data_IF_109204579091
#
_entry.id   IF_109204579091
#
_cell.length_a   1.000
_cell.length_b   1.000
_cell.length_c   1.000
_cell.angle_alpha   90.00
_cell.angle_beta   90.00
_cell.angle_gamma   90.00
#
_symmetry.space_group_name_H-M   'P 1'
#
loop_
_entity.id
_entity.type
_entity.pdbx_description
1 polymer ?
#
# COMPACT_ATOMS: atom_id res chain seq x y z
N UNK A 1 12.52 -20.17 5.93
CA UNK A 1 12.65 -19.28 4.46
C UNK A 1 11.60 -19.25 3.94
N UNK A 2 11.58 -18.24 3.18
CA UNK A 2 10.12 -16.87 3.20
C UNK A 2 9.68 -17.69 2.29
N UNK A 3 8.12 -17.94 2.16
CA UNK A 3 7.05 -17.61 1.18
C UNK A 3 7.49 -17.31 0.04
N UNK A 4 7.33 -17.80 -1.17
CA UNK A 4 7.67 -17.25 -2.59
C UNK A 4 6.98 -16.18 -2.71
N UNK A 5 5.57 -16.34 -2.57
CA UNK A 5 4.76 -15.22 -2.28
C UNK A 5 5.51 -13.90 -1.88
N UNK A 6 5.96 -13.76 -0.48
CA UNK A 6 6.23 -13.02 -0.08
C UNK A 6 7.24 -11.96 -0.39
N UNK A 7 8.57 -13.36 -0.93
CA UNK A 7 9.31 -12.53 -1.28
C UNK A 7 9.36 -12.15 -2.72
N UNK A 8 7.95 -12.31 -3.69
CA UNK A 8 8.25 -11.41 -4.59
C UNK A 8 7.58 -10.10 -4.47
N UNK A 9 6.91 -9.69 -3.64
CA UNK A 9 6.75 -8.36 -3.22
C UNK A 9 7.96 -7.79 -2.97
N UNK A 10 9.05 -8.43 -1.85
CA UNK A 10 9.97 -7.73 -1.75
C UNK A 10 11.15 -7.21 -2.43
N UNK A 11 11.04 -8.42 -3.60
CA UNK A 11 12.03 -8.23 -4.66
C UNK A 11 11.45 -7.19 -5.97
N UNK A 12 9.98 -7.28 -5.72
CA UNK A 12 9.22 -6.20 -6.57
C UNK A 12 9.50 -4.81 -6.19
N UNK A 13 9.69 -4.32 -5.03
CA UNK A 13 9.69 -3.20 -4.33
C UNK A 13 11.57 -2.67 -4.37
N UNK A 14 12.49 -3.85 -4.13
CA UNK A 14 13.56 -3.38 -4.58
C UNK A 14 13.46 -3.09 -5.65
N UNK A 15 13.17 -2.90 -6.69
CA UNK A 15 13.38 -3.14 -8.09
C UNK A 15 12.67 -1.90 -8.57
N UNK A 16 11.51 -1.96 -8.38
CA UNK A 16 11.02 -0.13 -8.48
C UNK A 16 11.17 0.81 -7.98
N UNK A 17 11.99 0.81 -6.80
CA UNK A 17 12.63 1.97 -5.94
C UNK A 17 14.26 1.59 -6.33
N UNK A 18 14.63 0.96 -7.34
CA UNK A 18 15.97 0.57 -7.23
C UNK A 18 16.65 2.38 -7.24
N UNK A 19 18.03 2.18 -6.78
CA UNK A 19 18.72 3.53 -6.28
C UNK A 19 18.04 4.03 -5.50
N UNK A 20 17.34 3.96 -4.48
CA UNK A 20 16.51 4.42 -3.32
C UNK A 20 16.80 3.59 -2.44
N UNK A 21 16.62 4.45 -0.66
CA UNK A 21 16.51 3.53 0.33
C UNK A 21 15.62 2.66 0.36
N UNK A 22 14.30 3.05 -0.23
CA UNK A 22 13.06 1.69 -0.76
C UNK A 22 13.53 1.40 -1.13
N UNK A 23 14.07 0.99 -2.12
CA UNK A 23 14.77 -0.29 -3.14
C UNK A 23 15.65 -1.14 -2.24
N UNK A 24 15.82 -1.60 -1.12
CA UNK A 24 16.47 -2.03 0.22
C UNK A 24 15.50 -2.65 0.99
N UNK A 25 15.72 -4.13 1.36
CA UNK A 25 14.74 -5.26 2.04
C UNK A 25 15.27 -4.34 3.49
N UNK A 26 13.54 -4.55 4.16
CA UNK A 26 14.10 -3.84 5.63
C UNK A 26 14.69 -4.61 6.53
N UNK A 27 14.33 -5.89 6.19
CA UNK A 27 15.19 -7.51 6.83
C UNK A 27 16.93 -6.84 7.34
N UNK A 28 17.34 -6.39 5.81
CA UNK A 28 18.82 -6.20 5.80
C UNK A 28 19.34 -7.49 5.38
N UNK A 29 20.48 -7.55 4.96
CA UNK A 29 21.64 -8.92 5.03
C UNK A 29 22.23 -9.61 6.06
N UNK A 30 22.59 -10.79 5.63
CA UNK A 30 23.32 -11.46 6.97
C UNK A 30 24.87 -10.45 7.30
N UNK A 31 25.36 -9.79 6.41
CA UNK A 31 26.51 -9.21 6.17
C UNK A 31 26.03 -7.28 6.62
N UNK A 32 25.30 -6.67 6.72
CA UNK A 32 24.83 -5.42 7.19
C UNK A 32 23.79 -5.83 8.67
N UNK A 33 23.36 -6.78 8.96
CA UNK A 33 23.23 -7.01 10.34
C UNK A 33 24.26 -7.48 11.26
N UNK A 34 25.06 -7.64 10.83
CA UNK A 34 26.89 -8.56 11.46
C UNK A 34 27.16 -7.13 11.62
N UNK A 35 27.29 -5.99 10.94
CA UNK A 35 28.20 -4.70 11.23
C UNK A 35 27.28 -3.77 12.75
N UNK A 36 25.71 -4.14 12.59
CA UNK A 36 25.10 -3.52 13.87
C UNK A 36 25.81 -3.46 15.09
N UNK A 37 26.17 -2.45 15.72
CA UNK A 37 26.31 -2.59 17.01
C UNK A 37 25.44 -1.84 17.79
N UNK A 38 26.01 -1.77 19.65
CA UNK A 38 24.90 -0.78 20.36
C UNK A 38 24.80 0.48 20.14
N UNK A 39 26.09 0.78 19.81
CA UNK A 39 26.08 2.45 19.66
C UNK A 39 25.76 2.96 18.30
N UNK A 40 26.09 2.08 16.86
CA UNK A 40 25.35 2.52 15.87
C UNK A 40 23.68 2.33 15.84
N UNK A 41 22.78 1.26 16.44
CA UNK A 41 21.99 1.67 16.73
C UNK A 41 21.36 2.78 17.56
N UNK A 42 22.18 3.38 18.92
CA UNK A 42 21.76 4.37 19.43
C UNK A 42 21.86 5.45 18.87
N UNK A 43 23.06 5.88 18.19
CA UNK A 43 23.59 6.89 17.05
C UNK A 43 21.83 6.78 15.75
N UNK A 44 21.14 5.96 15.37
CA UNK A 44 20.12 5.71 14.55
C UNK A 44 18.94 5.94 15.04
N UNK A 45 18.68 5.91 16.15
CA UNK A 45 17.46 6.43 17.56
C UNK A 45 17.36 8.02 17.92
N UNK A 46 19.05 8.07 18.39
CA UNK A 46 19.03 9.86 18.36
C UNK A 46 18.55 10.63 17.44
N UNK A 47 19.30 10.22 16.07
CA UNK A 47 19.05 10.87 15.00
C UNK A 47 17.87 10.85 14.15
N UNK A 48 17.04 9.58 14.00
CA UNK A 48 15.60 9.43 13.76
C UNK A 48 14.16 9.53 14.75
N UNK A 49 14.57 9.08 15.78
CA UNK A 49 13.58 9.68 16.76
C UNK A 49 13.02 10.56 17.55
N UNK A 50 13.23 11.64 16.28
CA UNK A 50 13.25 13.06 17.21
C UNK A 50 11.88 13.41 17.24
N UNK A 51 11.47 14.67 18.39
CA UNK A 51 9.92 14.91 19.18
C UNK A 51 8.48 15.01 17.90
N UNK A 52 9.24 15.88 16.91
CA UNK A 52 8.63 16.21 15.80
C UNK A 52 8.22 15.13 14.60
N UNK A 53 8.31 13.84 14.87
CA UNK A 53 8.62 12.42 14.35
C UNK A 53 7.69 11.48 15.29
N UNK A 54 7.01 12.07 16.20
CA UNK A 54 6.19 11.10 17.16
C UNK A 54 4.66 11.06 17.57
N UNK A 55 4.20 10.89 17.37
CA UNK A 55 2.50 10.44 17.97
C UNK A 55 2.47 9.47 19.19
N UNK A 56 2.22 10.05 19.89
CA UNK A 56 1.65 9.12 20.92
C UNK A 56 -0.36 9.15 21.38
N UNK A 57 -0.91 7.96 20.89
CA UNK A 57 -2.18 7.67 20.64
C UNK A 57 -2.42 6.37 21.65
N UNK A 58 -3.72 7.12 22.32
CA UNK A 58 -4.62 5.89 22.65
C UNK A 58 -6.08 5.57 22.89
N UNK A 59 -6.54 4.39 23.00
CA UNK A 59 -8.10 4.29 22.95
C UNK A 59 -8.12 3.15 24.37
N UNK A 60 -9.43 3.32 24.89
CA UNK A 60 -9.42 2.67 25.41
C UNK A 60 -10.71 3.58 26.67
N UNK A 61 -11.23 2.84 27.53
CA UNK A 61 -11.94 2.68 28.74
C UNK A 61 -11.38 3.65 30.19
N UNK A 62 -10.54 4.34 29.76
CA UNK A 62 -9.32 5.39 30.85
C UNK A 62 -10.12 6.68 30.48
N UNK A 63 -10.74 7.63 31.57
CA UNK A 63 -10.31 8.79 31.66
C UNK A 63 -9.05 9.63 31.26
N UNK A 64 -9.30 10.18 30.14
CA UNK A 64 -8.64 11.45 29.37
C UNK A 64 -7.61 11.75 30.11
N UNK A 65 -8.00 12.20 31.41
CA UNK A 65 -6.85 12.82 32.68
C UNK A 65 -5.97 12.33 32.91
N UNK A 66 -6.25 10.86 33.09
CA UNK A 66 -5.40 9.72 33.48
C UNK A 66 -4.28 9.61 32.61
N UNK A 67 -4.65 9.28 31.09
CA UNK A 67 -3.93 8.88 30.12
C UNK A 67 -2.85 10.25 30.12
N UNK A 68 -3.62 11.38 30.02
CA UNK A 68 -2.51 12.59 30.17
C UNK A 68 -1.25 12.73 30.79
N UNK A 69 -1.51 11.84 32.30
CA UNK A 69 -0.84 12.56 33.35
C UNK A 69 0.34 11.23 33.35
N UNK A 70 -0.43 10.03 32.54
CA UNK A 70 0.93 8.65 32.42
C UNK A 70 1.72 9.10 31.27
N UNK A 71 0.85 10.18 30.29
CA UNK A 71 1.96 10.61 29.32
C UNK A 71 3.21 11.58 29.28
N UNK A 72 2.61 12.75 30.20
CA UNK A 72 3.19 13.92 31.07
C UNK A 72 4.17 12.98 31.76
N UNK A 73 4.22 12.25 32.62
CA UNK A 73 5.45 11.51 32.89
C UNK A 73 6.33 10.97 32.54
N UNK A 74 5.90 10.24 31.58
CA UNK A 74 6.73 9.32 30.56
C UNK A 74 7.38 10.06 29.13
N UNK A 75 6.66 11.22 28.47
CA UNK A 75 7.33 11.59 27.60
C UNK A 75 7.47 13.42 27.86
N UNK A 76 6.76 13.63 29.26
CA UNK A 76 6.91 15.38 29.11
C UNK A 76 8.56 15.70 29.55
N UNK A 77 9.52 14.95 29.91
CA UNK A 77 10.49 15.41 30.36
C UNK A 77 11.63 15.40 29.20
N UNK A 78 11.16 14.79 27.82
CA UNK A 78 12.03 15.10 26.77
C UNK A 78 12.13 16.20 26.03
N UNK A 79 12.99 16.88 25.61
CA UNK A 79 13.22 18.00 25.15
C UNK A 79 12.77 17.81 23.65
N UNK A 80 11.97 18.95 23.26
CA UNK A 80 11.91 18.87 21.53
C UNK A 80 13.04 19.57 20.97
N UNK A 81 12.84 18.58 20.08
CA UNK A 81 13.77 17.78 18.64
C UNK A 81 13.21 18.35 17.80
N UNK A 82 13.76 18.24 16.65
CA UNK A 82 12.91 18.64 15.16
C UNK A 82 13.75 17.71 13.99
N UNK A 83 13.87 16.86 13.48
CA UNK A 83 14.45 16.43 11.99
C UNK A 83 15.44 17.06 12.09
N UNK A 84 16.29 16.49 11.35
CA UNK A 84 17.97 17.51 10.61
C UNK A 84 18.02 16.86 9.39
N UNK A 85 17.33 15.99 8.68
CA UNK A 85 17.84 15.26 7.63
C UNK A 85 16.42 15.45 6.31
N UNK A 86 16.71 15.63 5.40
CA UNK A 86 15.13 15.58 4.08
C UNK A 86 15.38 14.05 3.72
N UNK A 87 14.31 13.62 2.78
CA UNK A 87 14.35 12.41 2.27
C UNK A 87 14.26 13.31 0.85
N UNK A 88 15.38 12.17 -0.02
CA UNK A 88 15.14 12.29 -1.31
C UNK A 88 14.24 11.40 -1.78
N UNK A 89 13.12 11.92 -3.10
CA UNK A 89 12.45 11.27 -3.95
C UNK A 89 12.96 10.61 -4.07
N UNK A 90 12.57 8.70 -4.29
CA UNK A 90 13.37 8.03 -5.36
C UNK A 90 13.01 8.25 -7.03
N UNK A 91 13.90 8.20 -7.69
CA UNK A 91 13.74 8.59 -8.99
C UNK A 91 13.12 7.33 -9.47
N UNK A 92 12.63 7.86 -10.76
CA UNK A 92 11.41 7.11 -11.82
C UNK A 92 11.97 5.54 -12.60
N UNK A 93 11.99 4.61 -12.45
CA UNK A 93 12.28 3.70 -13.02
C UNK A 93 11.85 3.14 -14.39
N UNK A 94 12.95 2.68 -15.56
CA UNK A 94 12.38 2.32 -16.67
C UNK A 94 11.31 0.66 -16.73
N UNK A 95 9.83 0.86 -16.97
CA UNK A 95 9.15 -0.20 -16.48
C UNK A 95 10.21 -1.47 -17.03
N UNK A 96 10.12 -2.68 -16.51
CA UNK A 96 10.83 -4.07 -17.08
C UNK A 96 9.87 -5.10 -16.43
N UNK A 97 10.52 -6.11 -17.12
CA UNK A 97 9.50 -7.58 -17.14
C UNK A 97 10.61 -8.35 -17.28
N UNK A 98 10.60 -8.92 -15.73
CA UNK A 98 11.60 -9.88 -15.36
C UNK A 98 11.01 -11.29 -14.63
N UNK A 99 11.74 -12.52 -15.74
CA UNK A 99 11.32 -13.62 -15.03
C UNK A 99 12.21 -14.24 -14.20
N UNK A 100 12.21 -15.13 -13.43
CA UNK A 100 13.43 -15.47 -12.00
C UNK A 100 12.81 -16.84 -11.85
N UNK A 101 13.42 -17.67 -11.95
CA UNK A 101 13.72 -19.43 -11.63
C UNK A 101 13.94 -19.40 -10.54
N UNK A 102 12.71 -20.07 -9.88
CA UNK A 102 12.98 -19.99 -7.99
C UNK A 102 12.74 -21.93 -8.04
N UNK A 103 11.78 -22.51 -8.82
CA UNK A 103 11.68 -23.82 -8.64
C UNK A 103 10.57 -24.06 -7.77
N UNK A 104 9.39 -22.89 -7.93
CA UNK A 104 8.16 -23.15 -7.10
C UNK A 104 7.20 -24.40 -7.90
N UNK A 105 6.25 -24.33 -7.05
CA UNK A 105 5.33 -25.05 -7.22
C UNK A 105 4.32 -24.77 -8.51
N UNK A 106 4.11 -23.56 -8.40
CA UNK A 106 2.85 -22.25 -9.18
C UNK A 106 4.04 -20.65 -9.65
N UNK A 107 3.46 -20.37 -10.36
CA UNK A 107 3.88 -19.09 -10.87
C UNK A 107 3.41 -18.52 -10.10
N UNK A 108 4.61 -17.34 -9.66
CA UNK A 108 3.73 -16.01 -8.75
C UNK A 108 4.43 -14.61 -10.08
N UNK A 109 3.31 -13.86 -9.76
CA UNK A 109 3.51 -12.93 -10.85
C UNK A 109 3.34 -11.46 -10.14
N UNK A 110 3.93 -10.41 -10.45
CA UNK A 110 3.42 -9.31 -9.64
C UNK A 110 3.41 -8.06 -10.75
N UNK A 111 2.59 -7.82 -11.37
CA UNK A 111 2.09 -6.52 -12.57
C UNK A 111 2.33 -5.53 -11.35
N UNK A 112 2.83 -4.14 -11.73
CA UNK A 112 2.58 -2.98 -10.68
C UNK A 112 3.30 -1.88 -11.82
N UNK A 113 3.21 -0.58 -11.16
CA UNK A 113 3.95 0.54 -11.53
C UNK A 113 3.96 1.58 -10.37
N UNK A 114 4.93 2.51 -10.14
CA UNK A 114 5.22 3.47 -9.52
C UNK A 114 3.62 4.35 -9.19
N UNK A 115 3.32 4.59 -8.07
CA UNK A 115 2.13 5.43 -8.04
C UNK A 115 2.39 6.50 -7.13
N UNK A 116 0.94 7.47 -6.64
CA UNK A 116 1.05 8.76 -6.24
C UNK A 116 1.54 8.40 -4.72
N UNK A 117 2.19 9.65 -3.86
CA UNK A 117 2.22 9.34 -2.21
C UNK A 117 1.41 9.63 -1.65
N UNK A 118 1.63 9.83 -0.56
CA UNK A 118 0.18 9.81 0.84
C UNK A 118 -0.44 11.34 1.10
N UNK A 119 0.43 12.12 0.09
CA UNK A 119 -0.24 13.59 0.46
C UNK A 119 -0.93 13.84 -1.16
N UNK A 120 -0.85 13.50 -2.23
CA UNK A 120 -1.44 13.20 -3.99
C UNK A 120 -3.28 13.65 -3.06
N UNK A 121 -3.91 14.63 -3.89
CA UNK A 121 -5.52 14.45 -4.05
C UNK A 121 -5.57 13.20 -4.98
N UNK A 122 -4.90 12.77 -5.83
CA UNK A 122 -5.62 11.60 -6.87
C UNK A 122 -5.13 10.31 -5.73
N UNK A 123 -4.71 10.36 -4.80
CA UNK A 123 -4.61 9.38 -4.00
C UNK A 123 -6.27 8.58 -3.76
N UNK A 124 -7.25 8.99 -3.70
CA UNK A 124 -7.90 8.46 -2.99
C UNK A 124 -8.99 7.89 -4.40
N UNK A 125 -8.95 8.33 -5.44
CA UNK A 125 -9.37 7.58 -6.95
C UNK A 125 -8.95 6.11 -6.97
N UNK A 126 -7.34 6.68 -6.84
CA UNK A 126 -6.30 5.31 -6.74
C UNK A 126 -6.75 4.21 -5.80
N UNK A 127 -7.44 4.52 -4.51
CA UNK A 127 -7.38 3.66 -3.37
C UNK A 127 -8.75 2.65 -3.91
N UNK A 128 -9.72 3.96 -4.52
CA UNK A 128 -11.06 3.25 -5.07
C UNK A 128 -10.80 2.26 -6.49
N UNK A 129 -9.75 2.71 -7.36
CA UNK A 129 -9.66 1.42 -8.65
C UNK A 129 -8.95 0.13 -8.45
N UNK A 130 -8.01 0.62 -6.83
CA UNK A 130 -7.20 -0.62 -6.54
C UNK A 130 -8.35 -1.42 -5.79
N UNK A 131 -9.26 -0.90 -4.95
CA UNK A 131 -10.03 -2.04 -4.18
C UNK A 131 -10.96 -2.16 -5.15
N UNK A 132 -11.24 -1.60 -5.99
CA UNK A 132 -11.81 -2.62 -7.46
C UNK A 132 -11.30 -3.70 -7.96
N UNK A 133 -10.33 -3.27 -8.64
CA UNK A 133 -9.67 -4.33 -8.99
C UNK A 133 -9.22 -5.73 -8.39
N UNK A 134 -8.70 -5.55 -7.26
CA UNK A 134 -8.68 -7.02 -6.47
C UNK A 134 -8.40 -6.03 -4.85
N UNK A 135 -9.17 -5.57 -4.18
CA UNK A 135 -9.74 -5.27 -2.97
C UNK A 135 -10.56 -6.68 -2.24
N UNK A 136 -10.34 -6.69 -1.09
CA UNK A 136 -10.54 -7.57 -0.31
C UNK A 136 -12.46 -8.52 -0.45
N UNK A 137 -13.09 -8.56 -1.21
CA UNK A 137 -14.23 -8.37 -1.46
C UNK A 137 -13.73 -9.82 -2.76
N UNK A 138 -15.05 -10.76 -2.57
CA UNK A 138 -14.62 -11.70 -3.37
C UNK A 138 -15.16 -11.05 -5.03
N UNK A 139 -16.42 -10.19 -5.62
CA UNK A 139 -16.56 -9.50 -6.12
C UNK A 139 -15.45 -8.47 -6.83
N UNK A 140 -14.79 -8.22 -6.38
CA UNK A 140 -13.64 -7.51 -6.96
C UNK A 140 -13.12 -7.89 -8.55
N UNK A 141 -12.75 -7.37 -9.41
CA UNK A 141 -13.09 -7.76 -10.83
C UNK A 141 -12.02 -8.63 -11.04
N UNK A 142 -10.60 -8.76 -10.62
CA UNK A 142 -9.57 -9.56 -10.81
C UNK A 142 -9.94 -11.30 -10.04
N UNK A 143 -10.35 -11.09 -8.85
CA UNK A 143 -11.09 -12.10 -7.54
C UNK A 143 -12.09 -12.89 -8.96
N UNK A 144 -12.82 -11.99 -9.38
CA UNK A 144 -14.25 -12.53 -10.28
C UNK A 144 -13.66 -13.10 -11.74
N UNK A 145 -12.73 -12.38 -12.98
CA UNK A 145 -12.40 -13.07 -13.39
C UNK A 145 -10.89 -14.09 -13.99
N UNK A 146 -9.80 -14.42 -12.54
CA UNK A 146 -9.11 -15.35 -12.83
C UNK A 146 -9.37 -16.87 -11.68
N UNK A 147 -10.41 -16.10 -10.78
CA UNK A 147 -11.05 -17.41 -9.83
C UNK A 147 -12.13 -17.69 -10.33
N UNK A 148 -13.48 -16.87 -10.23
CA UNK A 148 -14.69 -17.24 -9.93
C UNK A 148 -14.71 -17.48 -11.66
N UNK A 149 -14.82 -17.30 -12.30
CA UNK A 149 -15.03 -17.38 -14.24
C UNK A 149 -13.79 -18.53 -15.15
N UNK A 150 -12.53 -18.48 -14.18
CA UNK A 150 -11.89 -19.22 -15.11
C UNK A 150 -11.30 -20.33 -14.07
N UNK A 151 -11.06 -20.40 -12.80
CA UNK A 151 -10.54 -21.08 -12.06
C UNK A 151 -8.92 -21.07 -12.18
N UNK A 152 -8.53 -20.20 -12.75
CA UNK A 152 -7.05 -20.04 -13.07
C UNK A 152 -6.05 -19.59 -11.61
N UNK A 153 -6.69 -19.15 -10.38
CA UNK A 153 -5.77 -18.58 -9.73
C UNK A 153 -6.64 -19.09 -8.28
N UNK A 154 -5.80 -19.34 -7.51
CA UNK A 154 -6.19 -19.31 -5.47
C UNK A 154 -6.16 -18.25 -5.11
N UNK A 155 -4.97 -16.98 -5.29
CA UNK A 155 -4.54 -15.90 -4.90
C UNK A 155 -4.55 -14.70 -5.52
N UNK A 156 -5.32 -14.26 -5.66
CA UNK A 156 -5.05 -12.70 -6.44
C UNK A 156 -5.26 -11.23 -6.02
N UNK A 157 -4.73 -10.45 -5.37
CA UNK A 157 -4.88 -9.60 -5.15
C UNK A 157 -4.06 -8.00 -5.97
N UNK A 158 -4.76 -6.81 -5.13
CA UNK A 158 -4.08 -5.65 -5.78
C UNK A 158 -3.85 -4.52 -4.55
N UNK A 159 -3.06 -4.32 -4.26
CA UNK A 159 -2.09 -3.42 -3.37
C UNK A 159 -1.89 -2.14 -3.44
N UNK A 160 -2.11 -0.78 -3.09
CA UNK A 160 -1.80 0.93 -3.03
C UNK A 160 -1.03 0.63 -1.91
N UNK A 161 0.27 1.05 -2.14
CA UNK A 161 1.48 1.44 -0.76
C UNK A 161 1.66 2.51 -0.79
N UNK A 162 1.09 3.77 -0.71
CA UNK A 162 1.39 5.11 -0.83
C UNK A 162 2.79 5.30 0.44
N UNK A 163 4.06 5.88 0.19
CA UNK A 163 4.89 6.66 0.91
C UNK A 163 4.61 8.14 0.76
N UNK A 164 5.79 8.37 2.20
CA UNK A 164 5.58 9.71 2.23
C UNK A 164 5.83 10.65 0.98
N UNK A 165 6.61 10.75 0.17
CA UNK A 165 7.31 11.35 -0.94
C UNK A 165 6.91 10.52 -2.48
N UNK A 166 6.73 9.11 -2.23
CA UNK A 166 5.87 8.22 -3.48
C UNK A 166 4.89 7.54 -3.10
N UNK A 167 4.62 6.22 -3.87
CA UNK A 167 3.95 5.34 -3.97
C UNK A 167 4.40 4.21 -4.96
N UNK A 168 3.71 2.92 -4.79
CA UNK A 168 3.56 1.76 -5.61
C UNK A 168 2.27 0.77 -5.89
N UNK A 169 1.60 0.84 -6.84
CA UNK A 169 1.05 -0.87 -7.00
C UNK A 169 1.70 -1.36 -7.62
N UNK A 170 0.90 -2.61 -7.02
CA UNK A 170 0.77 -4.29 -7.37
C UNK A 170 -0.55 -4.87 -7.73
N UNK A 171 -0.53 -5.85 -8.20
CA UNK A 171 -1.20 -6.73 -8.60
C UNK A 171 -0.65 -7.93 -9.06
N UNK A 172 -0.70 -8.79 -7.51
CA UNK A 172 -0.46 -10.16 -7.13
C UNK A 172 -1.53 -11.51 -8.17
N UNK A 173 -0.53 -12.21 -8.47
CA UNK A 173 -1.43 -13.62 -8.17
C UNK A 173 -0.59 -15.04 -8.13
N UNK A 174 -1.08 -15.71 -7.86
CA UNK A 174 -0.50 -17.05 -8.12
C UNK A 174 -1.20 -18.10 -8.89
N UNK A 175 -0.77 -18.74 -10.04
CA UNK A 175 -0.93 -19.81 -10.85
C UNK A 175 -0.65 -20.89 -11.10
N UNK A 176 -0.95 -22.36 -11.79
CA UNK A 176 0.05 -23.13 -12.58
C UNK A 176 0.76 -22.34 -13.61
N UNK A 177 1.82 -23.33 -14.48
CA UNK A 177 2.78 -22.59 -14.33
C UNK A 177 2.02 -22.29 -15.94
N UNK A 178 1.25 -23.71 -16.93
CA UNK A 178 0.94 -23.50 -18.06
C UNK A 178 -0.45 -22.09 -17.98
N UNK A 179 -1.11 -21.35 -16.86
CA UNK A 179 -2.01 -20.89 -17.09
C UNK A 179 -1.38 -19.57 -16.62
N UNK A 180 -0.70 -18.83 -16.82
CA UNK A 180 0.51 -18.18 -15.92
C UNK A 180 0.09 -16.51 -17.03
N UNK A 181 0.63 -16.91 -18.33
CA UNK A 181 0.79 -16.09 -19.40
C UNK A 181 -1.21 -16.13 -19.63
N UNK A 182 -1.86 -16.77 -19.80
CA UNK A 182 -3.36 -16.40 -19.61
C UNK A 182 -3.85 -15.33 -18.61
N UNK A 183 -3.70 -15.91 -16.95
CA UNK A 183 -3.80 -14.70 -16.36
C UNK A 183 -3.08 -13.62 -16.68
N UNK A 184 -1.98 -13.91 -16.80
CA UNK A 184 -1.50 -11.83 -17.48
C UNK A 184 -2.44 -11.05 -18.12
N UNK A 185 -2.69 -12.11 -19.86
CA UNK A 185 -3.80 -11.41 -20.62
C UNK A 185 -5.35 -11.42 -20.09
N UNK A 186 -5.84 -11.69 -19.51
CA UNK A 186 -7.03 -11.24 -18.14
C UNK A 186 -6.71 -10.07 -17.57
N UNK A 187 -5.36 -9.76 -16.86
CA UNK A 187 -5.85 -8.75 -16.16
C UNK A 187 -5.37 -7.58 -17.03
N UNK A 188 -4.45 -7.82 -17.99
CA UNK A 188 -3.95 -6.77 -19.11
C UNK A 188 -5.64 -6.39 -19.83
N UNK A 189 -6.25 -7.30 -20.12
CA UNK A 189 -7.44 -6.53 -20.57
C UNK A 189 -8.76 -6.01 -19.42
N UNK A 190 -8.35 -6.60 -18.50
CA UNK A 190 -9.42 -5.61 -17.53
C UNK A 190 -8.70 -4.28 -16.73
N UNK A 191 -7.40 -4.15 -17.32
CA UNK A 191 -6.70 -2.80 -17.17
C UNK A 191 -7.31 -2.07 -17.85
N UNK A 192 -6.51 -2.52 -19.42
CA UNK A 192 -7.79 -2.12 -20.48
C UNK A 192 -8.75 -1.03 -20.64
N UNK A 193 -9.88 -2.00 -19.95
CA UNK A 193 -11.12 -1.83 -19.50
C UNK A 193 -11.27 -0.52 -18.84
N UNK A 194 -10.47 -0.33 -17.70
CA UNK A 194 -11.03 0.83 -16.80
C UNK A 194 -10.07 2.03 -17.21
N UNK A 195 -9.44 1.99 -18.15
CA UNK A 195 -8.27 3.09 -18.50
C UNK A 195 -9.25 3.34 -20.09
N UNK A 196 -9.95 2.58 -20.94
CA UNK A 196 -10.64 3.46 -21.74
C UNK A 196 -12.06 3.43 -21.59
N UNK A 197 -13.09 3.37 -20.29
CA UNK A 197 -14.68 2.87 -20.14
C UNK A 197 -14.44 3.77 -18.77
N UNK A 198 -15.69 4.79 -18.91
CA UNK A 198 -15.66 5.10 -17.30
C UNK A 198 -16.50 4.02 -16.86
N UNK A 199 -16.56 4.07 -15.79
CA UNK A 199 -17.43 3.45 -14.97
C UNK A 199 -18.91 4.02 -14.64
N UNK A 200 -20.26 2.84 -14.66
CA UNK A 200 -21.80 3.56 -15.01
C UNK A 200 -21.72 3.81 -13.70
N UNK A 201 -22.50 5.33 -13.35
CA UNK A 201 -23.34 5.22 -12.26
C UNK A 201 -23.60 5.07 -11.11
N UNK A 202 -24.38 3.76 -11.65
CA UNK A 202 -25.27 2.44 -10.84
C UNK A 202 -23.93 1.82 -10.33
N UNK A 203 -22.46 1.70 -11.08
CA UNK A 203 -21.86 0.44 -10.78
C UNK A 203 -20.57 1.52 -9.74
N UNK A 204 -20.57 2.61 -9.73
CA UNK A 204 -19.48 3.43 -9.50
C UNK A 204 -20.24 3.63 -7.61
N UNK A 205 -21.52 3.90 -7.69
CA UNK A 205 -22.13 3.68 -6.45
C UNK A 205 -22.19 2.84 -5.88
N UNK A 206 -22.35 1.88 -6.20
CA UNK A 206 -22.42 0.65 -5.58
C UNK A 206 -20.97 -0.11 -4.60
N UNK A 207 -19.77 0.67 -5.67
CA UNK A 207 -18.33 -0.05 -5.13
C UNK A 207 -18.02 1.58 -3.77
N UNK A 208 -18.62 2.67 -3.91
CA UNK A 208 -18.01 3.69 -2.78
C UNK A 208 -18.90 2.84 -2.04
N UNK A 209 -20.47 2.65 -1.97
CA UNK A 209 -20.74 1.91 -0.74
C UNK A 209 -20.24 0.87 0.26
N UNK A 210 -19.44 -0.24 -1.31
CA UNK A 210 -18.60 -1.37 -0.82
C UNK A 210 -17.83 -0.70 0.62
N UNK A 211 -16.92 0.31 -0.68
CA UNK A 211 -15.57 0.68 0.27
C UNK A 211 -16.16 1.68 1.56
N UNK A 212 -16.97 2.10 1.58
CA UNK A 212 -17.33 2.96 2.93
C UNK A 212 -18.00 1.60 3.69
N UNK A 213 -18.49 0.87 3.51
CA UNK A 213 -18.37 -0.16 4.30
C UNK A 213 -17.55 -1.29 5.15
N UNK A 214 -16.50 -1.34 4.26
CA UNK A 214 -15.29 -1.87 4.85
C UNK A 214 -14.67 -1.01 5.75
N UNK A 215 -14.43 0.21 4.91
CA UNK A 215 -13.99 1.26 6.36
C UNK A 215 -14.53 0.88 7.58
N UNK A 216 -16.06 1.29 7.25
CA UNK A 216 -16.72 1.76 8.31
C UNK A 216 -16.45 -0.13 9.55
N UNK A 217 -16.39 -0.99 8.93
CA UNK A 217 -16.24 -2.33 9.58
C UNK A 217 -14.87 -2.42 10.55
N UNK A 218 -13.99 -1.81 9.63
CA UNK A 218 -12.27 -1.56 9.79
C UNK A 218 -12.40 -0.71 11.08
N UNK A 219 -12.71 0.17 10.73
CA UNK A 219 -12.55 1.19 12.37
C UNK A 219 -13.41 0.48 13.75
N UNK A 220 -13.98 -0.23 13.40
CA UNK A 220 -14.60 -1.24 14.83
C UNK A 220 -13.42 -2.03 15.52
N UNK A 221 -12.06 -2.43 14.96
CA UNK A 221 -11.04 -2.61 15.75
C UNK A 221 -10.52 -1.23 16.19
N UNK A 222 -10.35 -1.62 17.67
CA UNK A 222 -10.10 -0.17 18.27
C UNK A 222 -8.62 -0.09 18.10
N UNK A 223 -7.74 -1.27 17.62
CA UNK A 223 -6.34 -1.23 17.94
C UNK A 223 -6.10 -0.67 16.33
N UNK A 224 -6.16 -1.30 15.32
CA UNK A 224 -6.49 -0.83 14.20
C UNK A 224 -6.89 1.15 13.70
N UNK A 225 -7.93 1.37 14.36
CA UNK A 225 -8.36 2.32 14.07
C UNK A 225 -7.36 3.53 14.90
N UNK A 226 -6.98 3.01 16.47
CA UNK A 226 -5.93 3.90 17.05
C UNK A 226 -4.52 4.67 16.30
N UNK A 227 -4.03 3.48 15.64
CA UNK A 227 -2.72 3.35 14.72
C UNK A 227 -2.82 3.83 13.60
N UNK A 228 -4.23 3.79 13.09
CA UNK A 228 -4.17 4.60 11.91
C UNK A 228 -4.75 5.96 11.78
N UNK A 229 -5.25 6.30 12.80
CA UNK A 229 -5.61 7.72 13.59
C UNK A 229 -4.22 8.04 13.91
N UNK A 230 -3.46 7.57 14.66
CA UNK A 230 -1.98 7.84 15.36
C UNK A 230 -1.19 8.55 13.67
N UNK A 231 -1.40 7.20 12.89
CA UNK A 231 -0.02 7.59 11.35
C UNK A 231 -1.15 9.11 10.46
N UNK A 232 -2.82 8.89 10.62
CA UNK A 232 -2.65 10.08 10.03
C UNK A 232 -2.38 11.63 10.64
N UNK A 233 -2.56 11.73 12.14
CA UNK A 233 -1.86 12.84 12.60
C UNK A 233 -0.88 13.16 12.45
N UNK A 234 0.33 11.93 12.37
CA UNK A 234 1.75 12.39 12.41
C UNK A 234 2.01 13.13 10.95
N UNK A 235 1.13 12.11 9.84
CA UNK A 235 1.72 12.57 8.19
C UNK A 235 0.57 13.92 8.04
N UNK A 236 -0.43 13.93 8.36
CA UNK A 236 -1.52 15.24 7.81
C UNK A 236 -1.38 16.30 9.12
N UNK A 237 -1.25 15.78 10.48
CA UNK A 237 -1.47 17.05 11.15
C UNK A 237 -3.12 16.95 11.72
N UNK A 238 -4.18 16.04 11.01
CA UNK A 238 -5.75 16.05 11.42
C UNK A 238 -5.52 14.23 11.14
N UNK A 239 -7.23 14.16 11.69
CA UNK A 239 -7.76 13.10 11.40
C UNK A 239 -8.99 13.27 11.13
N UNK A 240 -9.45 12.84 10.08
CA UNK A 240 -10.66 13.00 9.45
C UNK A 240 -11.49 12.20 9.96
N UNK A 241 -13.03 12.55 10.34
CA UNK A 241 -14.25 11.55 10.87
C UNK A 241 -14.75 11.22 10.30
N UNK A 242 -15.47 10.10 10.25
CA UNK A 242 -16.13 9.32 9.57
C UNK A 242 -16.53 10.05 8.28
N UNK A 243 -17.70 11.20 8.55
CA UNK A 243 -18.31 12.09 7.75
C UNK A 243 -17.23 12.24 6.83
N UNK A 244 -16.67 13.09 7.20
CA UNK A 244 -15.29 13.79 6.26
C UNK A 244 -14.59 13.02 4.40
N UNK A 245 -14.78 11.98 5.51
CA UNK A 245 -14.09 10.49 4.56
C UNK A 245 -15.62 10.28 3.96
N UNK A 246 -16.57 9.72 4.51
CA UNK A 246 -17.64 9.61 3.44
C UNK A 246 -18.33 10.78 2.25
N UNK A 247 -17.70 12.17 2.56
CA UNK A 247 -17.72 13.02 1.95
C UNK A 247 -16.63 12.60 0.47
N UNK A 248 -15.55 13.16 1.26
CA UNK A 248 -14.59 12.74 -0.07
C UNK A 248 -14.36 11.58 -0.85
N UNK A 249 -14.74 10.45 -0.70
CA UNK A 249 -15.14 9.20 -1.40
C UNK A 249 -16.50 9.25 -2.25
N UNK A 250 -17.85 9.85 -1.33
CA UNK A 250 -18.63 10.31 -2.35
C UNK A 250 -18.35 10.97 -3.39
N UNK A 251 -17.72 12.23 -3.38
CA UNK A 251 -16.99 13.45 -4.34
C UNK A 251 -16.22 12.72 -5.44
N UNK A 252 -15.66 11.26 -5.05
CA UNK A 252 -14.95 10.70 -6.33
C UNK A 252 -16.14 10.73 -7.34
N UNK A 253 -15.31 10.69 -8.75
CA UNK A 253 -16.09 10.37 -10.37
C UNK A 253 -15.41 9.64 -10.75
N UNK A 254 -16.30 8.97 -11.54
CA UNK A 254 -15.82 8.01 -12.62
C UNK A 254 -14.82 8.64 -13.68
N UNK A 255 -15.01 9.60 -14.20
CA UNK A 255 -13.75 10.06 -15.12
C UNK A 255 -12.60 9.86 -14.12
N UNK A 256 -12.48 10.67 -12.87
CA UNK A 256 -11.46 10.65 -12.09
C UNK A 256 -10.42 8.85 -12.07
N UNK A 257 -11.24 8.03 -11.96
CA UNK A 257 -11.15 6.81 -11.36
C UNK A 257 -10.34 5.93 -12.85
N UNK A 258 -10.87 6.58 -14.36
CA UNK A 258 -10.35 6.18 -15.36
C UNK A 258 -9.26 6.84 -15.43
N UNK A 259 -9.34 8.16 -15.57
CA UNK A 259 -7.71 8.97 -15.74
C UNK A 259 -6.54 8.37 -14.81
N UNK A 260 -6.91 8.22 -13.64
CA UNK A 260 -5.90 7.43 -12.33
C UNK A 260 -5.50 6.02 -13.09
N UNK A 261 -6.23 5.31 -13.65
CA UNK A 261 -6.13 3.89 -14.65
C UNK A 261 -5.12 3.94 -15.33
N UNK A 262 -5.81 5.13 -16.35
CA UNK A 262 -4.59 5.58 -17.69
C UNK A 262 -3.00 5.75 -17.29
N UNK A 263 -3.02 7.00 -16.12
CA UNK A 263 -2.01 7.42 -15.97
C UNK A 263 -1.31 6.51 -15.60
N UNK A 264 -1.27 5.79 -14.22
CA UNK A 264 -0.90 4.59 -13.67
C UNK A 264 -0.63 3.40 -14.35
N UNK A 265 -1.60 2.61 -15.10
CA UNK A 265 -1.42 1.38 -15.70
C UNK A 265 -0.67 1.39 -17.06
N UNK A 266 -0.70 2.88 -17.71
CA UNK A 266 -0.05 2.90 -19.01
C UNK A 266 1.38 2.24 -19.56
N UNK A 267 2.09 2.27 -17.90
CA UNK A 267 3.47 2.06 -18.31
C UNK A 267 3.64 0.68 -16.98
N UNK A 268 3.69 -0.39 -17.03
CA UNK A 268 3.44 -1.02 -15.91
C UNK A 268 4.85 -2.49 -15.92
N UNK A 269 5.91 -2.72 -14.60
CA UNK A 269 6.40 -3.58 -14.61
C UNK A 269 6.22 -4.66 -14.20
N UNK A 270 6.70 -6.04 -14.68
CA UNK A 270 6.30 -6.94 -14.22
C UNK A 270 7.50 -8.44 -13.85
N UNK A 271 7.40 -8.36 -12.43
CA UNK A 271 7.99 -9.57 -11.96
C UNK A 271 7.58 -11.23 -11.72
N UNK A 272 8.42 -12.22 -12.51
CA UNK A 272 7.51 -13.45 -12.62
C UNK A 272 8.76 -14.40 -11.68
N UNK A 273 8.12 -15.24 -10.80
CA UNK A 273 8.95 -16.48 -10.26
C UNK A 273 8.09 -17.84 -11.03
N UNK A 274 8.94 -18.91 -11.01
CA UNK A 274 8.52 -19.97 -11.69
C UNK A 274 9.54 -20.72 -11.66
#
# INVERSE_FOLDING_TARGET
KDSPADMIFDRFEDMIFAGSELGHNILGTKSTLARHTSQSIKRFIERTHTTDQMVFSSIGNMPTSRVQSVAERYFGQHEATTRTFSRTKPEAVEPFTQTVSKHTHQTHCIIGARAYDIHAERRLPLSLLINILGGPSANSRLNVVLREKNGLSYNTEAVYTPYNDCGMVAIYFSSDHHNADHCRELIDRELRTLRSEPLSARRLAMIKRQFLAQMAISMENNEGYMLGAGKSYLVHDEIDTLEEVYRKVSAVKAEQIMEVAEEIFSKTSTLIYQ
#
